data_IF_929595241050
#
_entry.id   IF_929595241050
#
_cell.length_a   1.000
_cell.length_b   1.000
_cell.length_c   1.000
_cell.angle_alpha   90.00
_cell.angle_beta   90.00
_cell.angle_gamma   90.00
#
_symmetry.space_group_name_H-M   'P 1'
#
loop_
_entity.id
_entity.type
_entity.pdbx_description
1 polymer ?
2 non-polymer ?
3 non-polymer ?
4 water ?
#
# COMPACT_ATOMS: atom_id res chain seq x y z
N UNK A 1 -3.82 13.66 21.25
CA UNK A 1 -4.32 13.34 19.86
C UNK A 1 -5.13 12.04 19.90
N UNK A 2 -5.71 11.68 18.75
CA UNK A 2 -6.69 10.59 18.60
C UNK A 2 -6.45 9.95 17.23
N UNK A 3 -7.09 8.82 16.97
CA UNK A 3 -7.09 8.19 15.62
C UNK A 3 -8.52 8.25 15.10
N UNK A 4 -8.61 8.34 13.78
CA UNK A 4 -9.85 8.17 13.01
C UNK A 4 -9.71 6.82 12.28
N UNK A 5 -10.52 5.84 12.64
CA UNK A 5 -10.42 4.44 12.16
C UNK A 5 -11.51 4.20 11.10
N UNK A 6 -11.07 3.92 9.88
CA UNK A 6 -11.94 3.59 8.72
C UNK A 6 -11.80 2.11 8.39
N UNK A 7 -12.83 1.44 7.85
CA UNK A 7 -12.65 0.13 7.23
C UNK A 7 -11.63 0.24 6.09
N UNK A 8 -10.81 -0.79 5.89
CA UNK A 8 -9.73 -0.77 4.86
C UNK A 8 -10.37 -0.75 3.45
N UNK A 9 -11.53 -1.36 3.30
CA UNK A 9 -12.16 -1.51 1.96
C UNK A 9 -13.69 -1.69 2.05
N UNK A 10 -14.40 -1.24 1.02
CA UNK A 10 -15.85 -1.48 0.80
C UNK A 10 -16.04 -1.67 -0.70
N UNK A 11 -17.11 -2.33 -1.11
CA UNK A 11 -17.43 -2.56 -2.54
C UNK A 11 -18.94 -2.61 -2.72
N UNK A 12 -19.39 -2.33 -3.93
CA UNK A 12 -20.80 -2.51 -4.33
C UNK A 12 -20.86 -2.46 -5.84
N UNK A 13 -22.00 -2.79 -6.40
CA UNK A 13 -22.27 -2.80 -7.85
C UNK A 13 -22.78 -1.42 -8.25
N UNK A 14 -22.67 -1.03 -9.54
CA UNK A 14 -23.19 0.25 -10.00
C UNK A 14 -24.66 0.42 -9.57
N UNK A 15 -25.04 1.65 -9.22
CA UNK A 15 -26.44 2.04 -8.93
C UNK A 15 -26.75 1.88 -7.46
N UNK A 16 -25.91 1.16 -6.71
CA UNK A 16 -26.15 0.88 -5.28
C UNK A 16 -25.61 2.01 -4.43
N UNK A 17 -25.90 1.91 -3.14
CA UNK A 17 -25.53 2.82 -2.03
C UNK A 17 -24.46 2.13 -1.15
N UNK A 18 -23.38 2.83 -0.82
CA UNK A 18 -22.36 2.28 0.10
C UNK A 18 -22.08 3.32 1.17
N UNK A 19 -21.81 2.87 2.39
CA UNK A 19 -21.43 3.76 3.51
C UNK A 19 -20.01 3.43 3.96
N UNK A 20 -19.21 4.47 4.20
CA UNK A 20 -17.85 4.41 4.78
C UNK A 20 -17.88 5.14 6.13
N UNK A 21 -17.53 4.44 7.20
CA UNK A 21 -17.49 4.98 8.57
C UNK A 21 -16.07 5.41 8.94
N UNK A 22 -15.97 6.20 10.00
CA UNK A 22 -14.78 6.92 10.48
C UNK A 22 -14.98 7.13 11.97
N UNK A 23 -14.47 6.23 12.81
CA UNK A 23 -14.66 6.25 14.29
C UNK A 23 -13.50 7.01 14.93
N UNK A 24 -13.81 8.00 15.76
CA UNK A 24 -12.79 8.77 16.50
C UNK A 24 -12.49 8.01 17.79
N UNK A 25 -11.23 7.71 18.04
CA UNK A 25 -10.77 6.79 19.12
C UNK A 25 -10.96 7.42 20.51
N UNK A 26 -10.67 8.71 20.67
CA UNK A 26 -10.91 9.46 21.93
C UNK A 26 -11.24 10.92 21.61
N UNK A 27 -12.00 11.57 22.50
CA UNK A 27 -12.62 12.88 22.26
C UNK A 27 -13.93 12.70 21.50
N UNK A 28 -14.76 13.74 21.42
CA UNK A 28 -16.12 13.61 20.81
C UNK A 28 -16.04 13.98 19.32
N UNK A 29 -16.61 13.15 18.46
CA UNK A 29 -16.66 13.34 16.99
C UNK A 29 -17.23 14.74 16.67
N UNK A 30 -18.16 15.26 17.49
CA UNK A 30 -18.83 16.55 17.18
C UNK A 30 -18.07 17.73 17.79
N UNK A 31 -16.94 17.51 18.46
CA UNK A 31 -16.07 18.58 19.00
C UNK A 31 -15.41 19.33 17.85
N UNK A 32 -15.13 18.64 16.73
CA UNK A 32 -14.45 19.28 15.56
C UNK A 32 -15.02 18.76 14.24
N UNK A 33 -15.00 19.61 13.22
CA UNK A 33 -15.44 19.33 11.84
C UNK A 33 -14.68 18.14 11.23
N UNK A 34 -15.44 17.30 10.51
CA UNK A 34 -14.94 16.17 9.68
C UNK A 34 -15.00 16.56 8.20
N UNK A 35 -13.90 16.33 7.49
CA UNK A 35 -13.81 16.49 6.03
C UNK A 35 -13.68 15.09 5.41
N UNK A 36 -14.07 14.95 4.14
CA UNK A 36 -13.85 13.70 3.37
C UNK A 36 -13.15 14.06 2.08
N UNK A 37 -12.09 13.32 1.76
CA UNK A 37 -11.34 13.45 0.48
C UNK A 37 -11.47 12.16 -0.33
N UNK A 38 -11.68 12.33 -1.64
CA UNK A 38 -11.68 11.24 -2.63
C UNK A 38 -10.35 11.30 -3.36
N UNK A 39 -9.69 10.16 -3.50
CA UNK A 39 -8.50 10.10 -4.38
C UNK A 39 -8.63 8.91 -5.31
N UNK A 40 -8.99 9.19 -6.55
CA UNK A 40 -8.99 8.17 -7.63
C UNK A 40 -7.55 7.75 -7.90
N UNK A 41 -7.32 6.45 -8.19
CA UNK A 41 -5.96 5.94 -8.41
C UNK A 41 -5.35 6.77 -9.56
N UNK A 42 -4.13 7.27 -9.37
CA UNK A 42 -3.44 8.09 -10.36
C UNK A 42 -4.12 9.44 -10.54
N UNK A 43 -4.80 9.97 -9.53
CA UNK A 43 -5.27 11.38 -9.52
C UNK A 43 -4.92 12.08 -8.21
N UNK A 44 -5.04 13.40 -8.24
CA UNK A 44 -4.95 14.32 -7.11
C UNK A 44 -6.17 14.09 -6.21
N UNK A 45 -6.03 14.31 -4.89
CA UNK A 45 -7.18 14.37 -4.01
C UNK A 45 -8.15 15.49 -4.40
N UNK A 46 -9.41 15.26 -4.07
CA UNK A 46 -10.48 16.29 -4.17
C UNK A 46 -11.35 16.19 -2.91
N UNK A 47 -11.78 17.32 -2.41
CA UNK A 47 -12.69 17.36 -1.23
C UNK A 47 -14.12 17.06 -1.70
N UNK A 48 -14.77 16.05 -1.11
CA UNK A 48 -16.21 15.76 -1.40
C UNK A 48 -17.11 16.29 -0.26
N UNK A 49 -16.61 16.36 0.96
CA UNK A 49 -17.36 16.90 2.12
C UNK A 49 -16.42 17.75 2.98
N UNK A 50 -16.91 18.89 3.46
CA UNK A 50 -16.27 19.68 4.54
C UNK A 50 -17.32 20.00 5.63
N UNK A 51 -16.85 20.32 6.82
CA UNK A 51 -17.74 20.72 7.95
C UNK A 51 -18.85 19.66 8.08
N UNK A 52 -18.47 18.37 8.15
CA UNK A 52 -19.38 17.22 8.46
C UNK A 52 -20.27 16.84 7.26
N UNK A 53 -20.89 17.79 6.56
CA UNK A 53 -21.97 17.48 5.58
C UNK A 53 -22.10 18.52 4.46
N UNK A 54 -21.19 19.48 4.35
CA UNK A 54 -21.23 20.47 3.25
C UNK A 54 -20.53 19.88 2.00
N UNK A 55 -21.17 20.01 0.83
CA UNK A 55 -20.60 19.63 -0.48
C UNK A 55 -20.01 20.87 -1.14
N UNK A 56 -18.71 20.85 -1.51
CA UNK A 56 -18.15 21.89 -2.38
C UNK A 56 -18.98 21.96 -3.65
N UNK A 57 -18.97 23.09 -4.33
CA UNK A 57 -19.75 23.23 -5.59
C UNK A 57 -19.10 22.28 -6.61
N UNK A 58 -19.91 21.64 -7.46
CA UNK A 58 -19.43 20.62 -8.42
C UNK A 58 -19.56 19.20 -7.87
N UNK A 59 -19.67 19.02 -6.55
CA UNK A 59 -19.81 17.66 -5.94
C UNK A 59 -21.28 17.28 -5.90
N UNK A 60 -21.67 16.18 -6.60
CA UNK A 60 -23.07 15.80 -6.72
C UNK A 60 -23.66 15.40 -5.37
N UNK A 61 -24.97 15.57 -5.22
CA UNK A 61 -25.73 15.25 -3.98
C UNK A 61 -25.83 13.73 -3.73
N UNK A 62 -25.25 12.89 -4.61
CA UNK A 62 -25.00 11.43 -4.37
C UNK A 62 -24.07 11.25 -3.18
N UNK A 63 -23.21 12.22 -2.89
CA UNK A 63 -22.29 12.18 -1.72
C UNK A 63 -22.94 12.88 -0.54
N UNK A 64 -23.01 12.19 0.58
CA UNK A 64 -23.65 12.70 1.81
C UNK A 64 -22.79 12.39 3.03
N UNK A 65 -22.42 13.44 3.77
CA UNK A 65 -21.72 13.33 5.06
C UNK A 65 -22.70 13.33 6.21
N UNK A 66 -22.42 12.56 7.27
CA UNK A 66 -23.24 12.50 8.49
C UNK A 66 -22.32 12.31 9.70
N UNK A 67 -22.87 12.58 10.88
CA UNK A 67 -22.20 12.39 12.18
C UNK A 67 -23.15 11.53 13.00
N UNK A 68 -22.61 10.52 13.66
CA UNK A 68 -23.34 9.68 14.63
C UNK A 68 -22.64 9.86 15.97
N UNK A 69 -23.19 10.68 16.86
CA UNK A 69 -22.64 10.90 18.23
C UNK A 69 -22.70 9.58 19.02
N UNK A 70 -23.72 8.76 18.77
CA UNK A 70 -23.90 7.44 19.45
C UNK A 70 -22.63 6.60 19.33
N UNK A 71 -22.11 6.41 18.11
CA UNK A 71 -20.92 5.58 17.85
C UNK A 71 -19.63 6.43 17.80
N UNK A 72 -19.73 7.75 18.02
CA UNK A 72 -18.58 8.69 17.93
C UNK A 72 -17.92 8.54 16.55
N UNK A 73 -18.72 8.54 15.48
CA UNK A 73 -18.27 8.23 14.12
C UNK A 73 -18.83 9.26 13.14
N UNK A 74 -18.11 9.44 12.04
CA UNK A 74 -18.63 10.13 10.84
C UNK A 74 -18.84 9.07 9.77
N UNK A 75 -19.69 9.35 8.80
CA UNK A 75 -19.90 8.49 7.62
C UNK A 75 -19.99 9.32 6.35
N UNK A 76 -19.41 8.79 5.27
CA UNK A 76 -19.69 9.17 3.88
C UNK A 76 -20.62 8.12 3.26
N UNK A 77 -21.76 8.55 2.72
CA UNK A 77 -22.74 7.68 2.02
C UNK A 77 -22.74 8.10 0.56
N UNK A 78 -22.39 7.17 -0.33
CA UNK A 78 -22.45 7.38 -1.79
C UNK A 78 -23.59 6.54 -2.37
N UNK A 79 -24.63 7.21 -2.89
CA UNK A 79 -25.79 6.57 -3.54
C UNK A 79 -25.56 6.60 -5.05
N UNK A 80 -26.27 5.76 -5.79
CA UNK A 80 -26.24 5.79 -7.26
C UNK A 80 -24.84 5.52 -7.76
N UNK A 81 -24.14 4.54 -7.15
CA UNK A 81 -22.69 4.34 -7.37
C UNK A 81 -22.39 4.35 -8.87
N UNK A 82 -21.38 5.09 -9.27
CA UNK A 82 -20.84 5.07 -10.65
C UNK A 82 -19.40 4.55 -10.61
N UNK A 83 -18.88 4.10 -11.76
CA UNK A 83 -17.56 3.46 -11.84
C UNK A 83 -16.50 4.52 -11.52
N UNK A 84 -16.74 5.80 -11.80
CA UNK A 84 -15.76 6.86 -11.51
C UNK A 84 -15.69 7.11 -9.98
N UNK A 85 -16.57 6.52 -9.18
CA UNK A 85 -16.53 6.65 -7.70
C UNK A 85 -15.47 5.72 -7.09
N UNK A 86 -14.91 4.77 -7.87
CA UNK A 86 -13.84 3.85 -7.39
C UNK A 86 -12.62 4.69 -7.03
N UNK A 87 -12.20 4.67 -5.78
CA UNK A 87 -11.23 5.66 -5.25
C UNK A 87 -10.91 5.30 -3.81
N UNK A 88 -9.86 5.88 -3.27
CA UNK A 88 -9.63 5.89 -1.81
C UNK A 88 -10.35 7.10 -1.23
N UNK A 89 -11.02 6.88 -0.10
CA UNK A 89 -11.74 7.91 0.67
C UNK A 89 -11.08 8.02 2.04
N UNK A 90 -10.72 9.26 2.38
CA UNK A 90 -10.14 9.61 3.70
C UNK A 90 -11.03 10.62 4.43
N UNK A 91 -11.27 10.35 5.71
CA UNK A 91 -11.87 11.31 6.65
C UNK A 91 -10.74 12.04 7.38
N UNK A 92 -11.04 13.20 7.94
CA UNK A 92 -10.04 14.10 8.57
C UNK A 92 -10.75 15.02 9.55
N UNK A 93 -10.14 15.22 10.71
CA UNK A 93 -10.61 16.17 11.73
C UNK A 93 -9.38 16.70 12.49
N UNK A 94 -9.57 17.26 13.67
CA UNK A 94 -8.49 17.91 14.44
C UNK A 94 -8.92 18.03 15.90
N UNK A 95 -7.93 18.25 16.78
CA UNK A 95 -8.09 18.82 18.14
C UNK A 95 -7.00 19.89 18.31
N UNK A 96 -7.39 21.16 18.36
CA UNK A 96 -6.49 22.33 18.33
C UNK A 96 -5.67 22.26 17.03
N UNK A 97 -4.33 22.15 17.12
CA UNK A 97 -3.44 22.16 15.93
C UNK A 97 -3.23 20.73 15.39
N UNK A 98 -3.33 19.68 16.23
CA UNK A 98 -3.28 18.26 15.77
C UNK A 98 -4.33 18.03 14.67
N UNK A 99 -3.90 17.93 13.41
CA UNK A 99 -4.72 17.45 12.25
C UNK A 99 -4.62 15.93 12.21
N UNK A 100 -5.73 15.22 12.18
CA UNK A 100 -5.76 13.74 12.16
C UNK A 100 -6.50 13.27 10.90
N UNK A 101 -5.84 12.45 10.09
CA UNK A 101 -6.42 11.79 8.90
C UNK A 101 -6.77 10.35 9.27
N UNK A 102 -7.86 9.85 8.70
CA UNK A 102 -8.14 8.40 8.68
C UNK A 102 -7.14 7.65 7.82
N UNK A 103 -7.06 6.34 7.99
CA UNK A 103 -6.14 5.48 7.23
C UNK A 103 -6.57 5.33 5.77
N UNK A 104 -7.78 5.74 5.41
CA UNK A 104 -8.27 5.51 4.03
C UNK A 104 -9.11 4.23 3.89
N UNK A 105 -10.12 4.30 3.05
CA UNK A 105 -10.97 3.16 2.64
C UNK A 105 -10.93 3.11 1.13
N UNK A 106 -10.54 1.96 0.59
CA UNK A 106 -10.66 1.66 -0.85
C UNK A 106 -12.10 1.27 -1.16
N UNK A 107 -12.79 2.06 -2.00
CA UNK A 107 -14.12 1.70 -2.53
C UNK A 107 -13.93 1.07 -3.91
N UNK A 108 -14.35 -0.17 -4.08
CA UNK A 108 -14.36 -0.83 -5.41
C UNK A 108 -15.80 -0.85 -5.90
N UNK A 109 -15.99 -0.38 -7.13
CA UNK A 109 -17.25 -0.59 -7.89
C UNK A 109 -17.04 -1.90 -8.67
N UNK A 110 -17.76 -2.94 -8.29
CA UNK A 110 -17.50 -4.35 -8.69
C UNK A 110 -17.58 -4.45 -10.21
N UNK A 111 -16.46 -4.84 -10.85
CA UNK A 111 -16.36 -5.13 -12.28
C UNK A 111 -16.43 -6.62 -12.57
N UNK A 112 -16.49 -7.45 -11.52
CA UNK A 112 -16.47 -8.93 -11.65
C UNK A 112 -16.88 -9.50 -10.33
N UNK A 113 -17.18 -10.81 -10.26
CA UNK A 113 -17.60 -11.42 -9.00
C UNK A 113 -16.53 -11.25 -7.91
N UNK A 114 -16.98 -11.07 -6.68
CA UNK A 114 -16.10 -11.16 -5.50
C UNK A 114 -15.49 -12.56 -5.45
N UNK A 115 -14.26 -12.63 -4.97
CA UNK A 115 -13.49 -13.88 -4.79
C UNK A 115 -12.65 -13.75 -3.52
N UNK A 116 -12.87 -14.65 -2.56
CA UNK A 116 -12.11 -14.75 -1.29
C UNK A 116 -10.69 -15.21 -1.61
N UNK A 117 -9.66 -14.68 -0.92
CA UNK A 117 -8.26 -15.06 -1.19
C UNK A 117 -7.94 -16.47 -0.71
N UNK A 118 -7.13 -17.21 -1.47
CA UNK A 118 -6.28 -18.33 -0.96
C UNK A 118 -5.10 -17.74 -0.20
N UNK A 119 -4.88 -18.22 1.01
CA UNK A 119 -3.81 -17.75 1.92
C UNK A 119 -2.97 -18.98 2.24
N UNK A 120 -1.68 -18.91 1.94
CA UNK A 120 -0.68 -19.97 2.19
C UNK A 120 0.49 -19.36 2.95
N UNK A 121 0.73 -19.87 4.16
CA UNK A 121 1.79 -19.38 5.04
C UNK A 121 2.96 -20.37 5.02
N UNK A 122 4.15 -19.88 4.74
CA UNK A 122 5.38 -20.69 4.60
C UNK A 122 6.32 -20.40 5.76
N UNK A 123 6.81 -21.47 6.46
CA UNK A 123 7.85 -21.31 7.46
C UNK A 123 9.19 -21.06 6.77
N UNK A 124 10.26 -20.71 7.50
CA UNK A 124 11.54 -20.39 6.88
C UNK A 124 12.12 -21.57 6.10
N UNK A 125 12.80 -21.29 5.00
CA UNK A 125 13.48 -22.29 4.13
C UNK A 125 14.79 -22.69 4.82
N UNK A 126 15.15 -23.97 4.78
CA UNK A 126 16.42 -24.51 5.35
C UNK A 126 17.60 -23.72 4.81
N UNK A 127 17.64 -23.51 3.50
CA UNK A 127 18.79 -22.80 2.91
C UNK A 127 18.97 -21.44 3.59
N UNK A 128 17.90 -20.64 3.73
CA UNK A 128 18.05 -19.24 4.24
C UNK A 128 18.48 -19.33 5.70
N UNK A 129 18.05 -20.33 6.45
CA UNK A 129 18.40 -20.48 7.89
C UNK A 129 19.93 -20.53 7.99
N UNK A 130 20.61 -21.18 7.04
CA UNK A 130 22.09 -21.27 7.02
C UNK A 130 22.73 -19.97 6.49
N UNK A 131 21.94 -19.00 6.02
CA UNK A 131 22.43 -17.61 5.76
C UNK A 131 22.01 -16.68 6.90
N UNK A 132 21.58 -17.21 8.05
CA UNK A 132 21.20 -16.44 9.29
C UNK A 132 19.91 -15.62 9.02
N UNK A 133 19.00 -16.14 8.17
CA UNK A 133 17.70 -15.49 7.83
C UNK A 133 16.57 -16.46 8.15
N UNK A 134 15.45 -15.94 8.63
CA UNK A 134 14.23 -16.74 8.88
C UNK A 134 13.01 -15.98 8.36
N UNK A 135 13.02 -15.59 7.10
CA UNK A 135 11.85 -14.94 6.45
C UNK A 135 10.67 -15.89 6.40
N UNK A 136 9.49 -15.43 6.86
CA UNK A 136 8.17 -16.08 6.65
C UNK A 136 7.50 -15.39 5.44
N UNK A 137 6.78 -16.14 4.61
CA UNK A 137 6.02 -15.55 3.47
C UNK A 137 4.60 -16.04 3.56
N UNK A 138 3.68 -15.10 3.43
CA UNK A 138 2.22 -15.32 3.37
C UNK A 138 1.76 -14.96 1.96
N UNK A 139 1.59 -15.95 1.10
CA UNK A 139 1.07 -15.77 -0.27
C UNK A 139 -0.46 -15.60 -0.26
N UNK A 140 -0.96 -14.58 -0.94
CA UNK A 140 -2.40 -14.24 -1.00
C UNK A 140 -2.80 -14.16 -2.47
N UNK A 141 -3.62 -15.08 -2.93
CA UNK A 141 -3.92 -15.21 -4.38
C UNK A 141 -5.42 -15.32 -4.64
N UNK A 142 -5.79 -15.09 -5.90
CA UNK A 142 -7.14 -15.35 -6.47
C UNK A 142 -8.20 -14.47 -5.77
N UNK A 143 -7.89 -13.21 -5.44
CA UNK A 143 -8.89 -12.39 -4.70
C UNK A 143 -9.39 -11.25 -5.59
N UNK A 144 -10.65 -10.88 -5.33
CA UNK A 144 -11.29 -9.69 -5.94
C UNK A 144 -12.35 -9.23 -4.96
N UNK A 145 -12.50 -7.90 -4.71
CA UNK A 145 -11.59 -6.85 -5.18
C UNK A 145 -10.11 -6.96 -4.78
N UNK A 146 -9.24 -6.16 -5.40
CA UNK A 146 -7.77 -6.21 -5.23
C UNK A 146 -7.31 -5.41 -4.02
N UNK A 147 -8.02 -5.49 -2.89
CA UNK A 147 -7.67 -4.74 -1.66
C UNK A 147 -7.64 -5.75 -0.51
N UNK A 148 -6.52 -5.82 0.21
CA UNK A 148 -6.34 -6.69 1.40
C UNK A 148 -5.58 -5.89 2.45
N UNK A 149 -5.75 -6.28 3.68
CA UNK A 149 -4.91 -5.83 4.79
C UNK A 149 -4.33 -7.09 5.44
N UNK A 150 -3.05 -7.04 5.79
CA UNK A 150 -2.33 -8.18 6.40
C UNK A 150 -1.80 -7.71 7.76
N UNK A 151 -2.01 -8.51 8.80
CA UNK A 151 -1.44 -8.25 10.13
C UNK A 151 -0.76 -9.54 10.61
N UNK A 152 0.39 -9.39 11.26
CA UNK A 152 1.17 -10.56 11.73
C UNK A 152 1.16 -10.62 13.24
N UNK A 153 1.19 -11.83 13.81
CA UNK A 153 1.31 -12.08 15.27
C UNK A 153 2.51 -12.98 15.57
N UNK A 154 3.39 -12.55 16.49
CA UNK A 154 4.40 -13.39 17.18
C UNK A 154 3.75 -13.94 18.46
N UNK A 155 3.45 -15.24 18.48
CA UNK A 155 2.49 -15.88 19.42
C UNK A 155 1.17 -15.10 19.31
N UNK A 156 0.86 -14.25 20.30
CA UNK A 156 -0.43 -13.53 20.45
C UNK A 156 -0.22 -12.03 20.31
N UNK A 157 1.03 -11.58 20.18
CA UNK A 157 1.41 -10.15 20.11
C UNK A 157 1.44 -9.70 18.66
N UNK A 158 0.74 -8.59 18.31
CA UNK A 158 0.94 -7.95 17.01
C UNK A 158 2.43 -7.67 16.82
N UNK A 159 2.92 -7.92 15.61
CA UNK A 159 4.26 -7.55 15.12
C UNK A 159 4.08 -6.21 14.38
N UNK A 160 5.08 -5.33 14.41
CA UNK A 160 5.09 -4.08 13.59
C UNK A 160 6.29 -4.12 12.63
N UNK A 161 7.49 -4.23 13.21
CA UNK A 161 8.78 -4.24 12.51
C UNK A 161 8.91 -5.46 11.59
N UNK A 162 9.50 -5.23 10.43
CA UNK A 162 9.97 -6.28 9.51
C UNK A 162 8.87 -6.80 8.59
N UNK A 163 7.68 -6.19 8.58
CA UNK A 163 6.56 -6.60 7.69
C UNK A 163 6.70 -5.83 6.37
N UNK A 164 6.62 -6.54 5.24
CA UNK A 164 6.50 -5.91 3.90
C UNK A 164 5.38 -6.65 3.15
N UNK A 165 4.44 -5.90 2.57
CA UNK A 165 3.34 -6.45 1.75
C UNK A 165 3.39 -5.83 0.36
N UNK A 166 3.36 -6.64 -0.70
CA UNK A 166 3.38 -6.10 -2.08
C UNK A 166 2.01 -5.52 -2.44
N UNK A 167 2.01 -4.56 -3.34
CA UNK A 167 0.78 -4.02 -3.94
C UNK A 167 0.14 -5.11 -4.79
N UNK A 168 -1.14 -5.45 -4.51
CA UNK A 168 -1.86 -6.48 -5.25
C UNK A 168 -1.81 -6.26 -6.76
N UNK A 169 -1.49 -7.30 -7.53
CA UNK A 169 -1.46 -7.21 -9.02
C UNK A 169 -2.39 -8.27 -9.64
N UNK A 170 -2.97 -7.90 -10.77
CA UNK A 170 -3.95 -8.75 -11.50
C UNK A 170 -3.14 -9.80 -12.25
N UNK A 171 -3.41 -11.08 -11.99
CA UNK A 171 -2.70 -12.24 -12.57
C UNK A 171 -3.46 -12.74 -13.82
N UNK A 172 -3.10 -13.88 -14.38
CA UNK A 172 -3.60 -14.35 -15.71
C UNK A 172 -5.07 -14.79 -15.60
N UNK A 173 -5.54 -15.12 -14.41
CA UNK A 173 -6.96 -15.48 -14.16
C UNK A 173 -7.83 -14.24 -13.90
N UNK A 174 -7.30 -13.01 -14.10
CA UNK A 174 -8.00 -11.72 -13.86
C UNK A 174 -8.35 -11.50 -12.38
N UNK A 175 -7.72 -12.24 -11.48
CA UNK A 175 -7.82 -12.05 -10.02
C UNK A 175 -6.46 -11.60 -9.46
N UNK A 176 -6.47 -11.07 -8.24
CA UNK A 176 -5.28 -10.37 -7.66
C UNK A 176 -4.44 -11.33 -6.83
N UNK A 177 -3.14 -11.07 -6.78
CA UNK A 177 -2.20 -11.77 -5.89
C UNK A 177 -1.27 -10.76 -5.22
N UNK A 178 -0.82 -11.11 -4.04
CA UNK A 178 0.15 -10.31 -3.27
C UNK A 178 0.88 -11.25 -2.33
N UNK A 179 2.02 -10.84 -1.81
CA UNK A 179 2.73 -11.56 -0.71
C UNK A 179 3.11 -10.57 0.38
N UNK A 180 2.93 -10.99 1.64
CA UNK A 180 3.43 -10.29 2.83
C UNK A 180 4.58 -11.17 3.35
N UNK A 181 5.75 -10.57 3.59
CA UNK A 181 6.87 -11.32 4.20
C UNK A 181 7.31 -10.59 5.46
N UNK A 182 7.69 -11.39 6.46
CA UNK A 182 8.24 -10.93 7.76
C UNK A 182 9.68 -11.41 7.88
N UNK A 183 10.65 -10.50 7.82
CA UNK A 183 12.10 -10.80 7.84
C UNK A 183 12.53 -10.98 9.29
N UNK A 184 12.60 -12.23 9.76
CA UNK A 184 13.02 -12.59 11.14
C UNK A 184 14.48 -13.01 11.15
N UNK A 185 15.12 -12.93 12.32
CA UNK A 185 16.36 -13.69 12.64
C UNK A 185 15.97 -15.09 13.07
N UNK A 186 16.85 -16.07 12.81
CA UNK A 186 16.64 -17.43 13.31
C UNK A 186 16.30 -17.45 14.81
N UNK A 187 16.91 -16.54 15.57
CA UNK A 187 16.70 -16.48 17.03
C UNK A 187 15.31 -15.91 17.32
N UNK A 188 14.87 -14.86 16.61
CA UNK A 188 13.46 -14.37 16.76
C UNK A 188 12.47 -15.52 16.53
N UNK A 189 12.70 -16.28 15.46
CA UNK A 189 11.79 -17.34 14.97
C UNK A 189 11.70 -18.49 15.99
N UNK A 190 12.84 -18.89 16.56
CA UNK A 190 12.91 -20.01 17.54
C UNK A 190 12.46 -19.50 18.92
N UNK A 191 12.59 -18.20 19.22
CA UNK A 191 12.19 -17.64 20.54
C UNK A 191 10.67 -17.59 20.69
N UNK A 192 9.87 -18.01 19.70
CA UNK A 192 8.38 -18.02 19.77
C UNK A 192 7.84 -19.41 19.47
N UNK A 193 6.63 -19.70 19.96
CA UNK A 193 5.97 -21.02 19.75
C UNK A 193 5.35 -21.05 18.36
N UNK A 194 4.88 -19.89 17.86
CA UNK A 194 4.25 -19.76 16.53
C UNK A 194 4.22 -18.31 16.07
N UNK A 195 4.16 -18.11 14.75
CA UNK A 195 3.78 -16.84 14.11
C UNK A 195 2.52 -17.08 13.26
N UNK A 196 1.74 -16.00 13.08
CA UNK A 196 0.42 -16.02 12.42
C UNK A 196 0.28 -14.84 11.46
N UNK A 197 -0.37 -15.11 10.33
CA UNK A 197 -0.66 -14.17 9.22
C UNK A 197 -2.18 -14.00 9.21
N UNK A 198 -2.67 -12.77 9.39
CA UNK A 198 -4.13 -12.45 9.38
C UNK A 198 -4.43 -11.62 8.14
N UNK A 199 -5.24 -12.16 7.25
CA UNK A 199 -5.54 -11.50 5.96
C UNK A 199 -7.02 -11.12 5.94
N UNK A 200 -7.30 -9.82 5.82
CA UNK A 200 -8.69 -9.30 5.86
C UNK A 200 -9.07 -8.87 4.44
N UNK A 201 -10.18 -9.41 3.96
CA UNK A 201 -10.76 -9.12 2.62
C UNK A 201 -12.28 -9.12 2.72
N UNK A 202 -12.99 -8.12 2.15
CA UNK A 202 -14.47 -8.10 1.97
C UNK A 202 -15.26 -8.69 3.17
N UNK A 203 -15.08 -8.17 4.37
CA UNK A 203 -15.91 -8.57 5.54
C UNK A 203 -15.42 -9.84 6.26
N UNK A 204 -14.26 -10.41 5.90
CA UNK A 204 -13.75 -11.64 6.54
C UNK A 204 -12.25 -11.55 6.81
N UNK A 205 -11.82 -12.15 7.91
CA UNK A 205 -10.40 -12.25 8.30
C UNK A 205 -10.10 -13.74 8.38
N UNK A 206 -9.27 -14.22 7.47
CA UNK A 206 -8.65 -15.58 7.50
C UNK A 206 -7.31 -15.46 8.24
N UNK A 207 -6.91 -16.56 8.89
CA UNK A 207 -5.70 -16.66 9.72
C UNK A 207 -5.01 -17.99 9.40
N UNK A 208 -3.68 -17.95 9.30
CA UNK A 208 -2.80 -19.14 9.19
C UNK A 208 -1.67 -19.00 10.21
N UNK A 209 -1.21 -20.11 10.77
CA UNK A 209 -0.16 -20.16 11.80
C UNK A 209 0.98 -21.08 11.35
N UNK A 210 2.23 -20.72 11.63
CA UNK A 210 3.38 -21.66 11.47
C UNK A 210 4.18 -21.68 12.76
N UNK A 211 4.91 -22.78 12.95
CA UNK A 211 5.66 -23.18 14.15
C UNK A 211 7.02 -23.74 13.70
N UNK A 212 8.11 -23.56 14.50
CA UNK A 212 9.35 -24.30 14.27
C UNK A 212 9.23 -25.84 14.37
N UNK A 213 10.10 -26.58 13.64
CA UNK A 213 10.48 -28.02 13.85
C UNK A 213 11.66 -28.36 12.92
N UNK A 214 12.12 -29.62 12.89
CA UNK A 214 13.15 -30.16 11.93
C UNK A 214 12.55 -31.24 11.02
N UNK A 215 12.51 -30.96 9.71
CA UNK A 215 12.17 -31.90 8.60
C UNK A 215 11.92 -31.09 7.32
N UNK B 1 -13.46 31.04 -5.30
CA UNK B 1 -13.05 29.80 -6.02
C UNK B 1 -11.76 30.03 -6.82
N UNK B 2 -10.77 29.15 -6.68
CA UNK B 2 -9.43 29.27 -7.31
C UNK B 2 -8.86 27.87 -7.51
N UNK B 3 -7.85 27.78 -8.37
CA UNK B 3 -7.08 26.53 -8.61
C UNK B 3 -5.64 26.75 -8.16
N UNK B 4 -4.98 25.64 -7.80
CA UNK B 4 -3.53 25.58 -7.52
C UNK B 4 -2.88 24.82 -8.66
N UNK B 5 -1.99 25.50 -9.38
CA UNK B 5 -1.29 24.92 -10.55
C UNK B 5 0.12 24.49 -10.17
N UNK B 6 0.44 23.21 -10.40
CA UNK B 6 1.76 22.63 -10.11
C UNK B 6 2.34 22.13 -11.44
N UNK B 7 3.68 22.02 -11.58
CA UNK B 7 4.24 21.27 -12.70
C UNK B 7 3.73 19.82 -12.65
N UNK B 8 3.57 19.22 -13.82
CA UNK B 8 3.17 17.81 -14.00
C UNK B 8 4.29 16.92 -13.45
N UNK B 9 5.55 17.24 -13.77
CA UNK B 9 6.68 16.35 -13.42
C UNK B 9 7.99 17.13 -13.34
N UNK B 10 8.90 16.68 -12.49
CA UNK B 10 10.29 17.22 -12.39
C UNK B 10 11.19 16.01 -12.15
N UNK B 11 12.44 16.11 -12.58
CA UNK B 11 13.46 15.04 -12.51
C UNK B 11 14.76 15.65 -11.99
N UNK B 12 15.50 14.92 -11.17
CA UNK B 12 16.80 15.40 -10.62
C UNK B 12 17.58 14.20 -10.11
N UNK B 13 18.91 14.33 -10.02
CA UNK B 13 19.84 13.27 -9.55
C UNK B 13 19.99 13.39 -8.05
N UNK B 14 20.47 12.33 -7.34
CA UNK B 14 20.58 12.34 -5.89
C UNK B 14 21.56 13.44 -5.45
N UNK B 15 21.34 14.03 -4.27
CA UNK B 15 22.19 15.09 -3.72
C UNK B 15 21.91 16.46 -4.33
N UNK B 16 21.08 16.57 -5.36
CA UNK B 16 20.75 17.90 -5.94
C UNK B 16 19.54 18.48 -5.21
N UNK B 17 19.26 19.74 -5.50
CA UNK B 17 18.08 20.50 -5.00
C UNK B 17 17.02 20.52 -6.09
N UNK B 18 15.77 20.23 -5.73
CA UNK B 18 14.63 20.39 -6.66
C UNK B 18 13.60 21.32 -6.00
N UNK B 19 12.93 22.14 -6.80
CA UNK B 19 11.85 23.07 -6.39
C UNK B 19 10.57 22.71 -7.15
N UNK B 20 9.46 22.66 -6.41
CA UNK B 20 8.09 22.38 -6.92
C UNK B 20 7.23 23.59 -6.57
N UNK B 21 6.78 24.32 -7.59
CA UNK B 21 5.95 25.55 -7.47
C UNK B 21 4.47 25.18 -7.40
N UNK B 22 3.70 26.06 -6.80
CA UNK B 22 2.25 25.92 -6.61
C UNK B 22 1.65 27.34 -6.73
N UNK B 23 1.09 27.69 -7.90
CA UNK B 23 0.59 29.06 -8.23
C UNK B 23 -0.92 29.10 -8.02
N UNK B 24 -1.40 30.00 -7.17
CA UNK B 24 -2.85 30.27 -6.97
C UNK B 24 -3.39 31.12 -8.15
N UNK B 25 -4.45 30.63 -8.78
CA UNK B 25 -5.04 31.19 -10.03
C UNK B 25 -5.74 32.52 -9.73
N UNK B 26 -6.26 32.68 -8.52
CA UNK B 26 -7.23 33.73 -8.16
C UNK B 26 -7.18 33.93 -6.64
N UNK B 27 -7.12 35.18 -6.19
CA UNK B 27 -6.88 35.55 -4.78
C UNK B 27 -5.40 35.43 -4.47
N UNK B 28 -4.96 35.97 -3.34
CA UNK B 28 -3.52 36.06 -2.99
C UNK B 28 -3.11 34.75 -2.29
N UNK B 29 -1.96 34.19 -2.69
CA UNK B 29 -1.40 32.96 -2.08
C UNK B 29 -1.36 33.10 -0.55
N UNK B 30 -1.09 34.31 -0.04
CA UNK B 30 -0.88 34.52 1.41
C UNK B 30 -2.19 34.73 2.18
N UNK B 31 -3.36 34.69 1.54
CA UNK B 31 -4.67 34.80 2.24
C UNK B 31 -4.97 33.52 3.02
N UNK B 32 -4.36 32.39 2.67
CA UNK B 32 -4.56 31.12 3.45
C UNK B 32 -3.31 30.27 3.45
N UNK B 33 -3.17 29.42 4.47
CA UNK B 33 -2.04 28.50 4.66
C UNK B 33 -1.94 27.49 3.50
N UNK B 34 -0.72 27.23 3.06
CA UNK B 34 -0.38 26.16 2.08
C UNK B 34 0.27 24.96 2.80
N UNK B 35 -0.25 23.78 2.51
CA UNK B 35 0.23 22.47 2.99
C UNK B 35 0.85 21.73 1.79
N UNK B 36 1.82 20.86 2.06
CA UNK B 36 2.42 19.93 1.06
C UNK B 36 2.34 18.50 1.61
N UNK B 37 1.92 17.58 0.75
CA UNK B 37 1.83 16.12 0.98
C UNK B 37 2.74 15.39 -0.01
N UNK B 38 3.40 14.36 0.48
CA UNK B 38 4.18 13.38 -0.30
C UNK B 38 3.37 12.08 -0.36
N UNK B 39 3.34 11.41 -1.50
CA UNK B 39 2.67 10.10 -1.65
C UNK B 39 3.54 9.20 -2.51
N UNK B 40 3.98 8.10 -1.93
CA UNK B 40 4.70 7.01 -2.65
C UNK B 40 3.66 6.06 -3.25
N UNK B 41 4.01 5.34 -4.34
CA UNK B 41 3.05 4.49 -5.04
C UNK B 41 2.45 3.45 -4.08
N UNK B 42 1.13 3.24 -4.12
CA UNK B 42 0.44 2.25 -3.28
C UNK B 42 0.43 2.59 -1.80
N UNK B 43 0.75 3.83 -1.42
CA UNK B 43 0.74 4.30 0.00
C UNK B 43 -0.24 5.48 0.14
N UNK B 44 -0.75 5.70 1.35
CA UNK B 44 -1.45 6.94 1.72
C UNK B 44 -0.46 8.10 1.73
N UNK B 45 -0.93 9.33 1.47
CA UNK B 45 -0.09 10.52 1.58
C UNK B 45 0.37 10.79 3.03
N UNK B 46 1.46 11.52 3.15
CA UNK B 46 1.99 12.04 4.44
C UNK B 46 2.23 13.55 4.28
N UNK B 47 1.86 14.31 5.28
CA UNK B 47 2.12 15.76 5.32
C UNK B 47 3.62 15.97 5.45
N UNK B 48 4.23 16.80 4.59
CA UNK B 48 5.66 17.18 4.76
C UNK B 48 5.79 18.67 5.14
N UNK B 49 4.78 19.49 4.83
CA UNK B 49 4.71 20.92 5.25
C UNK B 49 3.26 21.27 5.58
N UNK B 50 3.05 22.01 6.67
CA UNK B 50 1.79 22.70 6.97
C UNK B 50 2.10 24.15 7.33
N UNK B 51 1.08 25.01 7.23
CA UNK B 51 1.20 26.43 7.62
C UNK B 51 2.40 27.02 6.85
N UNK B 52 2.41 26.79 5.53
CA UNK B 52 3.42 27.34 4.59
C UNK B 52 4.81 26.70 4.73
N UNK B 53 5.35 26.53 5.95
CA UNK B 53 6.79 26.20 6.13
C UNK B 53 7.07 25.37 7.39
N UNK B 54 6.06 24.84 8.07
CA UNK B 54 6.20 24.04 9.29
C UNK B 54 6.31 22.54 8.94
N UNK B 55 7.31 21.86 9.49
CA UNK B 55 7.51 20.41 9.27
C UNK B 55 6.90 19.69 10.46
N UNK B 56 5.99 18.74 10.22
CA UNK B 56 5.57 17.83 11.27
C UNK B 56 6.74 16.96 11.73
N UNK B 57 6.66 16.37 12.92
CA UNK B 57 7.73 15.47 13.45
C UNK B 57 7.94 14.30 12.49
N UNK B 58 9.17 13.86 12.32
CA UNK B 58 9.55 12.74 11.45
C UNK B 58 9.92 13.20 10.06
N UNK B 59 9.52 14.41 9.67
CA UNK B 59 9.87 14.92 8.31
C UNK B 59 11.29 15.47 8.35
N UNK B 60 12.17 15.04 7.44
CA UNK B 60 13.54 15.55 7.41
C UNK B 60 13.57 17.05 7.11
N UNK B 61 14.62 17.72 7.58
CA UNK B 61 14.80 19.19 7.43
C UNK B 61 15.22 19.52 6.00
N UNK B 62 15.46 18.52 5.15
CA UNK B 62 15.70 18.68 3.68
C UNK B 62 14.46 19.23 2.96
N UNK B 63 13.28 19.13 3.59
CA UNK B 63 11.98 19.64 3.08
C UNK B 63 11.72 21.05 3.64
N UNK B 64 11.66 22.03 2.74
CA UNK B 64 11.45 23.47 3.06
C UNK B 64 10.26 23.99 2.26
N UNK B 65 9.28 24.55 2.97
CA UNK B 65 8.16 25.28 2.38
C UNK B 65 8.48 26.77 2.30
N UNK B 66 8.07 27.46 1.24
CA UNK B 66 8.21 28.92 1.13
C UNK B 66 7.00 29.49 0.40
N UNK B 67 6.86 30.82 0.49
CA UNK B 67 5.80 31.60 -0.19
C UNK B 67 6.49 32.73 -0.95
N UNK B 68 6.07 32.98 -2.19
CA UNK B 68 6.54 34.15 -2.97
C UNK B 68 5.31 34.92 -3.46
N UNK B 69 4.91 35.96 -2.72
CA UNK B 69 3.75 36.83 -3.03
C UNK B 69 3.86 37.43 -4.43
N UNK B 70 5.07 37.71 -4.92
CA UNK B 70 5.31 38.44 -6.19
C UNK B 70 4.95 37.55 -7.38
N UNK B 71 5.06 36.22 -7.26
CA UNK B 71 4.61 35.26 -8.31
C UNK B 71 3.30 34.57 -7.88
N UNK B 72 2.72 35.00 -6.77
CA UNK B 72 1.47 34.44 -6.18
C UNK B 72 1.56 32.91 -6.02
N UNK B 73 2.70 32.43 -5.53
CA UNK B 73 3.05 30.99 -5.53
C UNK B 73 3.58 30.54 -4.18
N UNK B 74 3.44 29.24 -3.93
CA UNK B 74 4.16 28.50 -2.87
C UNK B 74 5.20 27.60 -3.53
N UNK B 75 6.23 27.22 -2.80
CA UNK B 75 7.22 26.23 -3.31
C UNK B 75 7.61 25.25 -2.21
N UNK B 76 7.78 24.00 -2.63
CA UNK B 76 8.43 22.94 -1.84
C UNK B 76 9.82 22.76 -2.43
N UNK B 77 10.83 22.98 -1.60
CA UNK B 77 12.25 22.83 -2.02
C UNK B 77 12.81 21.64 -1.26
N UNK B 78 13.33 20.67 -1.98
CA UNK B 78 13.96 19.47 -1.38
C UNK B 78 15.44 19.56 -1.72
N UNK B 79 16.27 19.67 -0.69
CA UNK B 79 17.75 19.71 -0.82
C UNK B 79 18.31 18.32 -0.55
N UNK B 80 19.51 18.03 -1.07
CA UNK B 80 20.21 16.74 -0.86
C UNK B 80 19.29 15.58 -1.19
N UNK B 81 18.77 15.59 -2.42
CA UNK B 81 17.71 14.67 -2.89
C UNK B 81 18.12 13.20 -2.66
N UNK B 82 17.23 12.41 -2.07
CA UNK B 82 17.46 10.96 -1.85
C UNK B 82 16.43 10.16 -2.64
N UNK B 83 16.70 8.87 -2.90
CA UNK B 83 15.85 8.02 -3.76
C UNK B 83 14.49 7.87 -3.07
N UNK B 84 14.45 7.93 -1.73
CA UNK B 84 13.18 7.79 -0.97
C UNK B 84 12.29 9.02 -1.24
N UNK B 85 12.85 10.12 -1.77
CA UNK B 85 12.08 11.33 -2.10
C UNK B 85 11.26 11.14 -3.38
N UNK B 86 11.54 10.11 -4.18
CA UNK B 86 10.77 9.82 -5.43
C UNK B 86 9.30 9.55 -5.06
N UNK B 87 8.37 10.34 -5.60
CA UNK B 87 6.97 10.40 -5.12
C UNK B 87 6.20 11.45 -5.92
N UNK B 88 4.89 11.45 -5.71
CA UNK B 88 3.95 12.54 -6.07
C UNK B 88 3.89 13.54 -4.92
N UNK B 89 3.87 14.83 -5.26
CA UNK B 89 3.75 15.92 -4.26
C UNK B 89 2.50 16.73 -4.58
N UNK B 90 1.69 17.02 -3.57
CA UNK B 90 0.46 17.82 -3.71
C UNK B 90 0.55 19.04 -2.81
N UNK B 91 0.34 20.23 -3.37
CA UNK B 91 0.09 21.42 -2.56
C UNK B 91 -1.40 21.49 -2.26
N UNK B 92 -1.75 22.25 -1.23
CA UNK B 92 -3.14 22.33 -0.76
C UNK B 92 -3.31 23.64 -0.01
N UNK B 93 -4.45 24.30 -0.22
CA UNK B 93 -4.89 25.47 0.57
C UNK B 93 -6.41 25.40 0.79
N UNK B 94 -7.00 26.53 1.17
CA UNK B 94 -8.36 26.71 1.73
C UNK B 94 -9.06 27.84 0.98
N UNK B 95 -10.36 27.67 0.71
CA UNK B 95 -11.27 28.63 0.01
C UNK B 95 -12.28 29.24 1.00
N UNK B 96 -12.37 28.71 2.23
CA UNK B 96 -13.47 28.92 3.21
C UNK B 96 -14.68 28.05 2.82
N UNK B 97 -15.01 27.99 1.54
CA UNK B 97 -16.05 27.06 1.01
C UNK B 97 -15.39 25.80 0.40
N UNK B 98 -14.11 25.53 0.73
CA UNK B 98 -13.41 24.31 0.20
C UNK B 98 -11.95 24.15 0.67
N UNK B 99 -11.50 22.90 0.73
CA UNK B 99 -10.08 22.49 0.71
C UNK B 99 -9.74 22.12 -0.74
N UNK B 100 -8.79 22.86 -1.34
CA UNK B 100 -8.38 22.68 -2.76
C UNK B 100 -6.94 22.16 -2.83
N UNK B 101 -6.72 21.24 -3.75
CA UNK B 101 -5.43 20.58 -4.00
C UNK B 101 -4.94 21.02 -5.37
N UNK B 102 -3.62 21.18 -5.49
CA UNK B 102 -2.88 21.10 -6.76
C UNK B 102 -3.09 19.78 -7.46
N UNK B 103 -2.78 19.77 -8.76
CA UNK B 103 -2.93 18.58 -9.61
C UNK B 103 -1.85 17.57 -9.37
N UNK B 104 -0.82 17.94 -8.60
CA UNK B 104 0.25 17.02 -8.17
C UNK B 104 1.44 17.07 -9.11
N UNK B 105 2.61 16.82 -8.56
CA UNK B 105 3.89 16.80 -9.33
C UNK B 105 4.54 15.45 -9.08
N UNK B 106 4.88 14.76 -10.14
CA UNK B 106 5.64 13.51 -10.06
C UNK B 106 7.12 13.89 -10.03
N UNK B 107 7.79 13.56 -8.94
CA UNK B 107 9.24 13.77 -8.78
C UNK B 107 9.94 12.45 -9.08
N UNK B 108 10.77 12.43 -10.12
CA UNK B 108 11.63 11.28 -10.48
C UNK B 108 13.06 11.56 -9.97
N UNK B 109 13.62 10.63 -9.21
CA UNK B 109 15.04 10.60 -8.83
C UNK B 109 15.77 9.72 -9.86
N UNK B 110 16.60 10.36 -10.69
CA UNK B 110 17.42 9.71 -11.74
C UNK B 110 18.63 9.01 -11.13
N UNK B 111 19.14 7.99 -11.83
CA UNK B 111 20.42 7.33 -11.53
C UNK B 111 20.38 6.64 -10.19
N UNK B 112 19.27 6.00 -9.83
CA UNK B 112 19.24 5.19 -8.58
C UNK B 112 20.13 3.98 -8.85
N UNK B 113 20.94 3.53 -7.88
CA UNK B 113 21.82 2.39 -8.14
C UNK B 113 21.08 1.05 -8.36
N UNK B 114 21.61 0.25 -9.28
CA UNK B 114 21.27 -1.17 -9.46
C UNK B 114 21.41 -1.90 -8.12
N UNK B 115 20.48 -2.80 -7.85
CA UNK B 115 20.44 -3.63 -6.64
C UNK B 115 19.95 -5.01 -7.08
N UNK B 116 20.81 -6.01 -6.93
CA UNK B 116 20.50 -7.40 -7.33
C UNK B 116 19.48 -7.94 -6.34
N UNK B 117 18.55 -8.81 -6.77
CA UNK B 117 17.54 -9.33 -5.86
C UNK B 117 18.07 -10.35 -4.85
N UNK B 118 17.53 -10.35 -3.64
CA UNK B 118 17.53 -11.51 -2.72
C UNK B 118 16.43 -12.47 -3.18
N UNK B 119 16.75 -13.74 -3.33
CA UNK B 119 15.84 -14.79 -3.84
C UNK B 119 15.76 -15.88 -2.78
N UNK B 120 14.55 -16.15 -2.27
CA UNK B 120 14.30 -17.26 -1.32
C UNK B 120 13.19 -18.16 -1.87
N UNK B 121 13.40 -19.48 -1.85
CA UNK B 121 12.45 -20.44 -2.44
C UNK B 121 11.87 -21.28 -1.32
N UNK B 122 10.56 -21.31 -1.23
CA UNK B 122 9.83 -22.04 -0.15
C UNK B 122 9.10 -23.21 -0.78
N UNK B 123 9.34 -24.44 -0.28
CA UNK B 123 8.61 -25.59 -0.74
C UNK B 123 7.22 -25.65 -0.09
N UNK B 124 6.32 -26.51 -0.62
CA UNK B 124 5.00 -26.71 -0.02
C UNK B 124 5.14 -27.16 1.44
N UNK B 125 4.28 -26.70 2.36
CA UNK B 125 4.29 -27.15 3.77
C UNK B 125 3.56 -28.48 3.88
N UNK B 126 3.83 -29.20 4.97
CA UNK B 126 3.13 -30.46 5.35
C UNK B 126 1.64 -30.17 5.49
N UNK B 127 1.29 -29.05 6.11
CA UNK B 127 -0.12 -28.62 6.28
C UNK B 127 -0.78 -28.51 4.90
N UNK B 128 -0.15 -27.78 3.98
CA UNK B 128 -0.73 -27.56 2.65
C UNK B 128 -0.89 -28.91 1.95
N UNK B 129 0.14 -29.76 2.01
CA UNK B 129 0.11 -31.10 1.38
C UNK B 129 -1.02 -31.93 1.98
N UNK B 130 -1.26 -31.79 3.29
CA UNK B 130 -2.39 -32.45 4.01
C UNK B 130 -3.73 -31.97 3.42
N UNK B 131 -3.80 -30.73 2.91
CA UNK B 131 -5.02 -30.18 2.28
C UNK B 131 -5.02 -30.41 0.76
N UNK B 132 -4.21 -31.35 0.29
CA UNK B 132 -4.19 -31.84 -1.12
C UNK B 132 -3.80 -30.70 -2.08
N UNK B 133 -2.94 -29.77 -1.63
CA UNK B 133 -2.40 -28.68 -2.49
C UNK B 133 -0.89 -28.66 -2.30
N UNK B 134 -0.19 -28.15 -3.31
CA UNK B 134 1.28 -27.96 -3.28
C UNK B 134 1.55 -26.63 -3.97
N UNK B 135 2.03 -25.65 -3.23
CA UNK B 135 2.45 -24.36 -3.83
C UNK B 135 3.90 -24.15 -3.47
N UNK B 136 4.70 -23.81 -4.46
CA UNK B 136 6.00 -23.17 -4.21
C UNK B 136 5.91 -21.66 -4.38
N UNK B 137 6.64 -20.92 -3.55
CA UNK B 137 6.79 -19.45 -3.71
C UNK B 137 8.28 -19.11 -3.78
N UNK B 138 8.61 -18.31 -4.78
CA UNK B 138 9.94 -17.74 -4.99
C UNK B 138 9.84 -16.26 -4.67
N UNK B 139 10.26 -15.88 -3.45
CA UNK B 139 10.25 -14.48 -2.97
C UNK B 139 11.49 -13.76 -3.50
N UNK B 140 11.26 -12.61 -4.10
CA UNK B 140 12.28 -11.81 -4.82
C UNK B 140 12.19 -10.39 -4.27
N UNK B 141 13.22 -9.91 -3.57
CA UNK B 141 13.18 -8.61 -2.87
C UNK B 141 14.47 -7.84 -3.06
N UNK B 142 14.41 -6.55 -2.71
CA UNK B 142 15.58 -5.66 -2.58
C UNK B 142 16.18 -5.40 -3.96
N UNK B 143 15.39 -5.39 -5.05
CA UNK B 143 15.98 -5.20 -6.40
C UNK B 143 15.61 -3.86 -7.02
N UNK B 144 16.51 -3.36 -7.86
CA UNK B 144 16.34 -2.11 -8.64
C UNK B 144 17.17 -2.29 -9.89
N UNK B 145 16.68 -1.96 -11.11
CA UNK B 145 15.30 -1.55 -11.37
C UNK B 145 14.26 -2.67 -11.15
N UNK B 146 12.98 -2.28 -11.26
CA UNK B 146 11.82 -3.10 -10.83
C UNK B 146 11.31 -4.02 -11.92
N UNK B 147 12.19 -4.74 -12.62
CA UNK B 147 11.85 -5.67 -13.73
C UNK B 147 12.65 -6.94 -13.50
N UNK B 148 11.98 -8.08 -13.38
CA UNK B 148 12.62 -9.42 -13.33
C UNK B 148 11.93 -10.30 -14.39
N UNK B 149 12.61 -11.35 -14.87
CA UNK B 149 11.90 -12.48 -15.49
C UNK B 149 12.22 -13.75 -14.71
N UNK B 150 11.27 -14.66 -14.64
CA UNK B 150 11.39 -15.89 -13.80
C UNK B 150 11.09 -17.09 -14.69
N UNK B 151 11.92 -18.13 -14.57
CA UNK B 151 11.70 -19.44 -15.21
C UNK B 151 11.76 -20.50 -14.11
N UNK B 152 10.87 -21.48 -14.18
CA UNK B 152 10.81 -22.61 -13.25
C UNK B 152 11.30 -23.89 -13.94
N UNK B 153 11.87 -24.79 -13.15
CA UNK B 153 12.31 -26.12 -13.64
C UNK B 153 11.75 -27.20 -12.71
N UNK B 154 11.27 -28.27 -13.31
CA UNK B 154 10.96 -29.56 -12.65
C UNK B 154 12.11 -30.49 -13.03
N UNK B 155 12.89 -30.93 -12.03
CA UNK B 155 14.23 -31.52 -12.26
C UNK B 155 15.00 -30.51 -13.12
N UNK B 156 15.48 -30.88 -14.31
CA UNK B 156 16.18 -29.95 -15.22
C UNK B 156 15.25 -29.38 -16.29
N UNK B 157 13.96 -29.76 -16.32
CA UNK B 157 13.05 -29.52 -17.48
C UNK B 157 12.22 -28.26 -17.26
N UNK B 158 11.93 -27.49 -18.32
CA UNK B 158 11.17 -26.24 -18.16
C UNK B 158 9.74 -26.55 -17.71
N UNK B 159 9.23 -25.82 -16.71
CA UNK B 159 7.79 -25.80 -16.31
C UNK B 159 7.10 -24.74 -17.17
N UNK B 160 6.03 -25.12 -17.86
CA UNK B 160 5.34 -24.23 -18.84
C UNK B 160 3.91 -23.89 -18.39
N UNK B 161 3.47 -24.39 -17.24
CA UNK B 161 2.08 -24.23 -16.75
C UNK B 161 2.10 -24.01 -15.24
N UNK B 162 1.11 -23.29 -14.72
CA UNK B 162 0.88 -23.12 -13.26
C UNK B 162 1.74 -22.03 -12.65
N UNK B 163 2.41 -21.21 -13.45
CA UNK B 163 3.34 -20.16 -12.96
C UNK B 163 2.61 -18.82 -12.96
N UNK B 164 2.69 -18.07 -11.86
CA UNK B 164 2.28 -16.64 -11.79
C UNK B 164 3.42 -15.85 -11.15
N UNK B 165 3.65 -14.64 -11.61
CA UNK B 165 4.62 -13.69 -11.02
C UNK B 165 3.93 -12.34 -10.86
N UNK B 166 3.95 -11.78 -9.64
CA UNK B 166 3.32 -10.48 -9.33
C UNK B 166 4.15 -9.37 -9.99
N UNK B 167 3.46 -8.28 -10.37
CA UNK B 167 4.11 -7.00 -10.78
C UNK B 167 4.92 -6.47 -9.60
N UNK B 168 6.22 -6.18 -9.85
CA UNK B 168 7.08 -5.70 -8.77
C UNK B 168 6.51 -4.40 -8.18
N UNK B 169 6.50 -4.30 -6.85
CA UNK B 169 6.11 -3.05 -6.15
C UNK B 169 7.24 -2.57 -5.25
N UNK B 170 7.40 -1.26 -5.19
CA UNK B 170 8.42 -0.58 -4.36
C UNK B 170 8.03 -0.76 -2.90
N UNK B 171 8.95 -1.26 -2.06
CA UNK B 171 8.73 -1.51 -0.61
C UNK B 171 9.42 -0.39 0.21
N UNK B 172 9.34 -0.45 1.55
CA UNK B 172 9.71 0.68 2.45
C UNK B 172 11.20 1.00 2.36
N UNK B 173 12.02 0.07 1.85
CA UNK B 173 13.46 0.30 1.57
C UNK B 173 13.67 0.88 0.16
N UNK B 174 12.60 1.26 -0.56
CA UNK B 174 12.61 1.90 -1.92
C UNK B 174 13.30 1.02 -2.98
N UNK B 175 13.32 -0.30 -2.74
CA UNK B 175 13.66 -1.34 -3.74
C UNK B 175 12.43 -2.24 -3.94
N UNK B 176 12.38 -2.93 -5.07
CA UNK B 176 11.21 -3.72 -5.52
C UNK B 176 11.16 -5.09 -4.85
N UNK B 177 9.93 -5.59 -4.73
CA UNK B 177 9.61 -6.96 -4.28
C UNK B 177 8.54 -7.55 -5.21
N UNK B 178 8.62 -8.85 -5.39
CA UNK B 178 7.65 -9.68 -6.13
C UNK B 178 7.76 -11.13 -5.65
N UNK B 179 6.71 -11.91 -5.96
CA UNK B 179 6.66 -13.37 -5.74
C UNK B 179 6.32 -14.04 -7.08
N UNK B 180 6.99 -15.13 -7.40
CA UNK B 180 6.55 -16.08 -8.45
C UNK B 180 6.09 -17.30 -7.67
N UNK B 181 4.89 -17.82 -7.97
CA UNK B 181 4.31 -18.99 -7.28
C UNK B 181 3.90 -20.00 -8.34
N UNK B 182 4.15 -21.27 -8.03
CA UNK B 182 3.86 -22.41 -8.92
C UNK B 182 2.90 -23.33 -8.17
N UNK B 183 1.74 -23.56 -8.76
CA UNK B 183 0.67 -24.44 -8.22
C UNK B 183 0.86 -25.84 -8.77
N UNK B 184 1.05 -26.81 -7.90
CA UNK B 184 1.27 -28.22 -8.31
C UNK B 184 0.25 -29.06 -7.56
N UNK B 185 -0.01 -30.27 -8.04
CA UNK B 185 -0.65 -31.32 -7.20
C UNK B 185 0.41 -31.86 -6.27
N UNK B 186 0.04 -32.43 -5.10
CA UNK B 186 1.02 -33.13 -4.26
C UNK B 186 1.79 -34.23 -5.03
N UNK B 187 1.14 -34.88 -6.00
CA UNK B 187 1.72 -36.00 -6.79
C UNK B 187 2.86 -35.45 -7.66
N UNK B 188 2.63 -34.36 -8.37
CA UNK B 188 3.65 -33.64 -9.19
C UNK B 188 4.86 -33.28 -8.33
N UNK B 189 4.62 -32.69 -7.14
CA UNK B 189 5.68 -32.28 -6.18
C UNK B 189 6.50 -33.50 -5.81
N UNK B 190 5.85 -34.60 -5.40
CA UNK B 190 6.52 -35.84 -4.95
C UNK B 190 7.11 -36.60 -6.15
N UNK B 191 6.72 -36.32 -7.38
CA UNK B 191 7.16 -37.09 -8.57
C UNK B 191 8.57 -36.68 -9.00
N UNK B 192 9.03 -35.48 -8.65
CA UNK B 192 10.35 -34.95 -9.06
C UNK B 192 11.34 -34.99 -7.91
N UNK B 193 12.62 -34.98 -8.28
CA UNK B 193 13.78 -34.88 -7.37
C UNK B 193 13.81 -33.48 -6.76
N UNK B 194 13.56 -32.46 -7.59
CA UNK B 194 13.56 -31.05 -7.15
C UNK B 194 12.74 -30.17 -8.10
N UNK B 195 12.46 -28.97 -7.62
CA UNK B 195 12.03 -27.82 -8.46
C UNK B 195 12.97 -26.66 -8.18
N UNK B 196 13.18 -25.85 -9.21
CA UNK B 196 14.07 -24.67 -9.21
C UNK B 196 13.32 -23.45 -9.74
N UNK B 197 13.62 -22.29 -9.15
CA UNK B 197 13.22 -20.95 -9.60
C UNK B 197 14.49 -20.25 -10.03
N UNK B 198 14.51 -19.73 -11.25
CA UNK B 198 15.62 -18.95 -11.85
C UNK B 198 15.13 -17.52 -12.12
N UNK B 199 15.69 -16.57 -11.39
CA UNK B 199 15.32 -15.14 -11.45
C UNK B 199 16.41 -14.41 -12.23
N UNK B 200 16.05 -13.80 -13.34
CA UNK B 200 16.97 -12.96 -14.14
C UNK B 200 16.62 -11.47 -13.91
N UNK B 201 17.63 -10.70 -13.57
CA UNK B 201 17.55 -9.25 -13.28
C UNK B 201 18.76 -8.59 -13.94
N UNK B 202 18.53 -7.65 -14.85
CA UNK B 202 19.63 -6.88 -15.50
C UNK B 202 20.68 -7.88 -16.00
N UNK B 203 20.27 -8.94 -16.69
CA UNK B 203 21.21 -9.87 -17.35
C UNK B 203 21.79 -10.94 -16.43
N UNK B 204 21.63 -10.85 -15.11
CA UNK B 204 22.24 -11.82 -14.17
C UNK B 204 21.17 -12.78 -13.64
N UNK B 205 21.46 -14.07 -13.60
CA UNK B 205 20.48 -15.08 -13.14
C UNK B 205 20.89 -15.64 -11.77
N UNK B 206 19.92 -15.74 -10.87
CA UNK B 206 20.04 -16.36 -9.51
C UNK B 206 19.10 -17.57 -9.54
N UNK B 207 19.62 -18.74 -9.16
CA UNK B 207 18.81 -19.99 -9.18
C UNK B 207 18.75 -20.52 -7.76
N UNK B 208 17.55 -20.95 -7.34
CA UNK B 208 17.34 -21.67 -6.07
C UNK B 208 16.63 -22.98 -6.37
N UNK B 209 16.87 -24.00 -5.54
CA UNK B 209 16.34 -25.36 -5.73
C UNK B 209 15.82 -25.87 -4.37
N UNK B 210 14.65 -26.51 -4.36
CA UNK B 210 14.12 -27.23 -3.16
C UNK B 210 13.67 -28.61 -3.59
N UNK B 211 13.60 -29.55 -2.65
CA UNK B 211 13.30 -30.96 -2.92
C UNK B 211 12.32 -31.46 -1.86
N UNK B 212 11.48 -32.49 -2.13
CA UNK B 212 10.68 -33.12 -1.08
C UNK B 212 11.59 -33.58 0.08
N UNK B 213 11.19 -33.38 1.34
CA UNK B 213 12.04 -33.78 2.50
C UNK B 213 11.33 -34.85 3.32
N UNK B 214 12.00 -36.00 3.50
CA UNK B 214 11.62 -37.10 4.43
C UNK B 214 11.93 -36.64 5.85
N UNK B 215 11.39 -37.32 6.86
CA UNK B 215 11.75 -37.17 8.30
C UNK B 215 12.50 -38.43 8.76
#
# INVERSE_FOLDING_TARGET
NFMLNQPHSVSESPGKTVTISCTRSSGNIDSNYVQWYQQRPGSAPITVIYEDNQRPSGVPDRFAGSIDRSSNSASLTISGLKTEDEADYYCQSYDARNVVFGGGTRLTVLGQPKAAPSVTLFPPSSEELQANKATLVCLISDFYPGAVTVAWKADSSPVKAGVETTTPSKQSNNKYAASSYLSLTPEQWKSHKSYSCQVTHEGSTVEKTVAPTEC
NFMLNQPHSVSESPGKTVTISCTRSSGNIDSNYVQWYQQRPGSAPITVIYEDNQRPSGVPDRFAGSIDRSSNSASLTISGLKTEDEADYYCQSYDARNVVFGGGTRLTVLGQPKAAPSVTLFPPSSEELQANKATLVCLISDFYPGAVTVAWKADSSPVKAGVETTTPSKQSNNKYAASSYLSLTPEQWKSHKSYSCQVTHEGSTVEKTVAPTEC
#
